data_IF_657922893387
#
_entry.id   IF_657922893387
#
_cell.length_a   1.000
_cell.length_b   1.000
_cell.length_c   1.000
_cell.angle_alpha   90.00
_cell.angle_beta   90.00
_cell.angle_gamma   90.00
#
_symmetry.space_group_name_H-M   'P 1'
#
loop_
_entity.id
_entity.type
_entity.pdbx_description
1 polymer ?
#
# COMPACT_ATOMS: atom_id res chain seq x y z
N UNK A 1 1.70 -36.08 -3.78
CA UNK A 1 2.37 -35.68 -3.39
C UNK A 1 1.67 -34.29 -2.15
N UNK A 2 1.75 -34.88 -0.95
CA UNK A 2 0.18 -34.39 -0.07
C UNK A 2 1.31 -32.88 0.77
N UNK A 3 0.88 -31.91 0.42
CA UNK A 3 1.32 -30.44 1.05
C UNK A 3 0.79 -30.63 2.82
N UNK A 4 1.87 -30.93 3.51
CA UNK A 4 1.74 -30.87 5.09
C UNK A 4 1.16 -29.74 5.41
N UNK A 5 -0.50 -29.72 6.02
CA UNK A 5 -0.97 -28.42 6.22
C UNK A 5 0.11 -27.59 7.91
N UNK A 6 0.79 -28.33 8.48
CA UNK A 6 1.69 -28.03 9.39
C UNK A 6 2.37 -26.88 8.98
N UNK A 7 2.91 -26.82 7.98
CA UNK A 7 4.32 -25.94 7.78
C UNK A 7 4.11 -24.28 7.59
N UNK A 8 2.70 -24.04 7.81
CA UNK A 8 1.55 -22.66 7.55
C UNK A 8 1.57 -22.00 8.64
N UNK A 9 1.90 -22.83 10.08
CA UNK A 9 1.51 -22.35 11.22
C UNK A 9 2.68 -21.10 11.71
N UNK A 10 3.78 -20.87 11.23
CA UNK A 10 4.76 -19.70 11.66
C UNK A 10 4.98 -18.58 10.55
N UNK A 11 4.12 -18.51 9.72
CA UNK A 11 4.10 -17.48 8.63
C UNK A 11 2.72 -16.18 9.08
N UNK A 12 2.88 -15.62 10.64
CA UNK A 12 2.65 -14.19 10.83
C UNK A 12 2.90 -13.49 10.05
N UNK A 13 1.84 -14.10 8.52
CA UNK A 13 2.67 -12.59 7.65
C UNK A 13 1.78 -11.20 7.86
N UNK A 14 1.92 -10.92 8.89
CA UNK A 14 1.48 -9.15 8.89
C UNK A 14 2.32 -8.58 9.99
N UNK A 15 3.13 -8.89 10.12
CA UNK A 15 4.28 -7.94 10.96
C UNK A 15 5.26 -7.55 9.54
N UNK A 16 6.20 -8.34 8.96
CA UNK A 16 7.42 -8.71 8.86
C UNK A 16 7.59 -7.61 7.35
N UNK A 17 6.15 -7.79 6.38
CA UNK A 17 7.03 -6.92 5.49
C UNK A 17 6.37 -5.34 5.43
N UNK A 18 5.65 -4.90 7.05
CA UNK A 18 5.26 -3.68 7.01
C UNK A 18 6.63 -3.20 7.99
N UNK A 19 7.19 -4.02 8.44
CA UNK A 19 8.21 -3.15 9.51
C UNK A 19 9.27 -3.34 7.79
N UNK A 20 9.31 -4.15 6.63
CA UNK A 20 10.29 -3.81 5.91
C UNK A 20 10.07 -2.53 5.28
N UNK A 21 8.86 -2.35 5.33
CA UNK A 21 8.23 -0.99 4.30
C UNK A 21 8.32 0.29 5.09
N UNK A 22 8.88 0.13 6.99
CA UNK A 22 9.02 0.75 7.40
C UNK A 22 10.76 1.23 8.11
N UNK A 23 11.61 -0.03 7.56
CA UNK A 23 12.96 0.05 7.60
C UNK A 23 14.00 0.71 6.59
N UNK A 24 13.16 0.57 5.04
CA UNK A 24 13.53 0.85 4.25
C UNK A 24 13.38 2.67 3.86
N UNK A 25 12.77 3.72 4.87
CA UNK A 25 12.62 4.75 5.09
C UNK A 25 13.40 5.70 6.35
N UNK A 26 14.56 5.06 6.20
CA UNK A 26 15.55 6.99 7.04
C UNK A 26 14.48 7.91 7.01
N UNK A 27 14.60 8.81 8.23
CA UNK A 27 14.30 10.47 8.28
C UNK A 27 14.43 10.94 6.90
N UNK A 28 15.50 10.51 6.09
CA UNK A 28 16.38 11.28 5.01
C UNK A 28 15.61 10.78 3.96
N UNK A 29 15.11 10.10 3.32
CA UNK A 29 14.40 9.46 2.37
C UNK A 29 13.57 10.83 2.26
N UNK A 30 13.37 11.50 0.98
CA UNK A 30 12.32 12.55 0.64
C UNK A 30 11.14 11.45 0.59
N UNK A 31 9.57 12.89 0.96
CA UNK A 31 8.31 11.78 1.13
C UNK A 31 7.67 11.15 0.07
N UNK A 32 8.18 11.34 -1.25
CA UNK A 32 7.55 11.39 -2.41
C UNK A 32 8.70 9.89 -2.86
N UNK A 33 9.62 10.26 -2.74
CA UNK A 33 10.91 8.24 -2.78
C UNK A 33 10.51 7.31 -1.77
N UNK A 34 9.91 7.86 -0.02
CA UNK A 34 9.41 6.64 0.53
C UNK A 34 7.79 6.42 -0.09
N UNK A 35 6.88 7.36 -1.03
CA UNK A 35 6.12 6.76 -1.62
C UNK A 35 6.20 6.10 -3.10
N UNK A 36 7.41 6.10 -3.62
CA UNK A 36 7.54 5.25 -4.69
C UNK A 36 7.76 3.89 -3.92
N UNK A 37 8.96 3.55 -2.96
CA UNK A 37 9.09 2.48 -2.43
C UNK A 37 8.03 1.86 -1.68
N UNK A 38 7.12 2.60 -1.03
CA UNK A 38 5.54 2.10 -0.27
C UNK A 38 4.46 1.64 -1.56
N UNK A 39 4.66 1.89 -2.66
CA UNK A 39 3.16 2.05 -3.82
C UNK A 39 4.23 0.68 -4.33
N UNK A 40 5.13 0.22 -4.83
CA UNK A 40 6.26 -0.61 -5.03
C UNK A 40 5.55 -2.02 -4.00
N UNK A 41 5.81 -1.96 -2.96
CA UNK A 41 5.71 -2.74 -1.67
C UNK A 41 4.26 -3.48 -1.71
N UNK A 42 3.54 -1.98 -2.07
CA UNK A 42 1.77 -2.23 -1.97
C UNK A 42 1.27 -3.34 -3.15
N UNK A 43 1.37 -3.20 -4.48
CA UNK A 43 1.33 -3.40 -5.49
C UNK A 43 1.82 -5.19 -5.15
N UNK A 44 2.96 -5.31 -5.15
CA UNK A 44 3.47 -6.58 -5.04
C UNK A 44 2.50 -7.61 -3.77
N UNK A 45 2.06 -6.63 -2.84
CA UNK A 45 1.63 -7.36 -2.02
C UNK A 45 0.19 -7.75 -2.23
N UNK A 46 -0.59 -6.77 -3.05
CA UNK A 46 -1.38 -7.27 -3.37
C UNK A 46 -1.94 -8.21 -4.35
N UNK A 47 -0.69 -8.87 -5.48
CA UNK A 47 -0.78 -9.73 -6.35
C UNK A 47 -0.47 -10.68 -5.58
N UNK A 48 0.34 -10.64 -4.40
CA UNK A 48 0.80 -11.89 -3.49
C UNK A 48 -0.50 -12.46 -2.68
N UNK A 49 -1.22 -11.40 -2.39
CA UNK A 49 -2.38 -11.68 -1.76
C UNK A 49 -3.64 -12.17 -3.08
N UNK A 50 -3.98 -11.58 -3.71
CA UNK A 50 -4.81 -12.15 -4.86
C UNK A 50 -4.57 -13.72 -4.81
N UNK A 51 -2.99 -13.73 -5.82
CA UNK A 51 -3.28 -15.13 -6.06
C UNK A 51 -3.04 -16.14 -4.44
N UNK A 52 -3.03 -15.83 -3.14
CA UNK A 52 -3.39 -16.51 -1.79
C UNK A 52 -4.82 -16.57 -1.83
N UNK A 53 -5.55 -15.82 -2.15
CA UNK A 53 -6.93 -15.81 -1.82
C UNK A 53 -7.68 -16.78 -3.02
N UNK A 54 -7.14 -16.82 -4.74
CA UNK A 54 -7.66 -17.72 -5.25
C UNK A 54 -7.23 -19.12 -4.46
N UNK A 55 -6.19 -19.63 -4.46
CA UNK A 55 -5.51 -20.72 -3.47
C UNK A 55 -6.29 -21.35 -1.91
N UNK A 56 -6.79 -19.97 -1.41
CA UNK A 56 -7.74 -20.23 -0.27
C UNK A 56 -9.12 -20.06 -0.16
N UNK A 57 -9.91 -19.52 -1.41
CA UNK A 57 -10.92 -19.75 -1.76
C UNK A 57 -11.60 -20.68 -1.74
N UNK A 58 -10.48 -22.09 -2.28
CA UNK A 58 -10.69 -23.37 -2.62
C UNK A 58 -10.44 -24.27 -0.89
N UNK A 59 -10.02 -23.55 -0.04
CA UNK A 59 -9.83 -24.44 1.17
C UNK A 59 -10.01 -23.88 2.56
N UNK A 60 -10.44 -22.21 2.69
CA UNK A 60 -11.23 -21.86 3.60
C UNK A 60 -11.78 -20.07 3.50
N UNK A 61 -13.02 -20.31 3.08
CA UNK A 61 -13.60 -19.21 3.30
C UNK A 61 -13.91 -17.85 4.39
N UNK A 62 -13.48 -18.07 5.56
CA UNK A 62 -13.76 -17.66 6.42
C UNK A 62 -12.30 -16.90 6.95
N UNK A 63 -10.92 -16.75 6.48
CA UNK A 63 -9.79 -16.49 7.14
C UNK A 63 -9.78 -15.17 7.14
N UNK A 64 -10.68 -14.10 6.15
CA UNK A 64 -11.12 -13.07 5.97
C UNK A 64 -10.84 -11.54 7.24
N UNK A 65 -11.36 -12.58 8.13
CA UNK A 65 -12.46 -11.70 9.10
C UNK A 65 -11.91 -11.66 10.48
N UNK A 66 -10.39 -11.80 10.59
CA UNK A 66 -9.75 -12.38 11.46
C UNK A 66 -8.81 -10.50 11.75
N UNK A 67 -9.30 -10.32 14.02
CA UNK A 67 -9.05 -8.82 14.56
C UNK A 67 -7.77 -8.57 13.95
N UNK A 68 -6.50 -9.19 13.68
CA UNK A 68 -5.53 -8.91 13.26
C UNK A 68 -5.10 -7.90 12.05
N UNK A 69 -6.38 -8.22 11.20
CA UNK A 69 -6.43 -7.78 9.68
C UNK A 69 -6.93 -6.01 9.81
N UNK A 70 -7.71 -5.63 10.92
CA UNK A 70 -8.81 -4.01 11.32
C UNK A 70 -7.82 -3.78 11.65
N UNK A 71 -6.85 -4.15 12.81
CA UNK A 71 -5.61 -3.54 13.41
C UNK A 71 -4.56 -2.99 12.69
N UNK A 72 -4.28 -4.14 11.60
CA UNK A 72 -3.27 -3.93 10.43
C UNK A 72 -3.63 -2.68 9.14
N UNK A 73 -5.10 -2.63 9.18
CA UNK A 73 -5.73 -1.56 8.60
C UNK A 73 -5.55 -0.21 8.94
N UNK A 74 -6.09 0.05 10.28
CA UNK A 74 -6.18 1.16 11.78
C UNK A 74 -4.63 1.79 11.10
N UNK A 75 -3.76 0.88 11.79
CA UNK A 75 -2.54 1.56 11.71
C UNK A 75 -1.53 1.48 10.62
N UNK A 76 -2.14 1.48 9.56
CA UNK A 76 -1.70 1.82 7.84
C UNK A 76 -2.11 3.13 7.92
N UNK A 77 -3.68 3.40 8.44
CA UNK A 77 -4.44 4.66 8.20
C UNK A 77 -3.33 5.84 8.85
N UNK A 78 -2.95 5.32 10.35
CA UNK A 78 -2.72 6.20 11.00
C UNK A 78 -1.38 6.91 10.59
N UNK A 79 -0.52 5.81 9.66
CA UNK A 79 0.87 6.39 8.96
C UNK A 79 0.27 7.16 8.06
N UNK A 80 -0.31 6.70 6.94
CA UNK A 80 -0.94 7.45 5.83
C UNK A 80 -1.16 8.66 6.35
N UNK A 81 -2.11 9.20 7.28
CA UNK A 81 -2.47 10.45 7.74
C UNK A 81 -0.94 11.28 7.92
N UNK A 82 0.02 10.78 8.70
CA UNK A 82 1.41 11.21 9.42
C UNK A 82 2.01 11.47 7.85
N UNK A 83 2.16 10.43 6.65
CA UNK A 83 3.14 11.10 5.68
C UNK A 83 2.54 12.46 5.07
N UNK A 84 0.96 12.15 5.09
CA UNK A 84 0.27 13.22 4.33
C UNK A 84 0.47 14.88 5.06
N UNK A 85 0.88 14.81 6.11
CA UNK A 85 1.53 16.03 6.96
C UNK A 85 2.48 16.24 6.82
N UNK A 86 2.92 15.37 6.45
CA UNK A 86 5.03 15.94 5.91
C UNK A 86 5.09 16.40 4.58
N UNK A 87 4.13 15.34 3.94
CA UNK A 87 3.92 15.63 1.90
C UNK A 87 3.75 17.05 1.65
N UNK A 88 2.50 17.42 2.64
CA UNK A 88 2.04 18.39 2.45
C UNK A 88 1.54 19.52 3.66
N UNK A 89 3.00 19.96 4.16
CA UNK A 89 2.95 20.69 5.13
C UNK A 89 2.28 21.84 5.46
N UNK A 90 2.19 22.74 3.98
CA UNK A 90 1.83 23.89 3.71
C UNK A 90 0.08 23.88 4.11
N UNK A 91 -0.54 22.55 3.20
CA UNK A 91 -2.11 22.22 2.93
C UNK A 91 -2.84 22.56 4.16
N UNK A 92 -4.33 22.95 4.00
CA UNK A 92 -5.05 22.87 4.58
C UNK A 92 -5.30 21.30 5.31
N UNK A 93 -6.10 21.30 6.45
CA UNK A 93 -6.22 19.64 7.04
C UNK A 93 -7.43 18.98 5.88
N UNK A 94 -8.49 20.13 5.69
CA UNK A 94 -9.05 19.37 4.36
C UNK A 94 -8.62 19.23 3.04
N UNK A 95 -7.65 20.14 2.27
CA UNK A 95 -6.88 19.37 1.58
C UNK A 95 -6.07 18.19 1.43
N UNK A 96 -5.40 18.27 2.61
CA UNK A 96 -4.94 16.87 3.15
C UNK A 96 -5.53 15.52 3.20
N UNK A 97 -6.95 15.83 3.94
CA UNK A 97 -7.97 14.31 3.86
C UNK A 97 -8.58 13.94 2.75
N UNK A 98 -8.73 15.10 1.79
CA UNK A 98 -8.96 15.00 0.79
C UNK A 98 -7.94 14.14 -0.41
N UNK A 99 -6.83 14.62 -0.68
CA UNK A 99 -5.79 13.69 -1.27
C UNK A 99 -5.48 12.63 -0.50
N UNK A 100 -5.96 12.51 0.49
CA UNK A 100 -5.60 11.41 1.21
C UNK A 100 -5.82 9.96 1.00
N UNK A 101 -7.84 10.65 1.07
CA UNK A 101 -8.53 9.48 0.28
C UNK A 101 -8.39 9.53 -0.91
N UNK A 102 -8.36 10.27 -1.84
CA UNK A 102 -8.19 9.82 -3.39
C UNK A 102 -7.08 8.69 -3.52
N UNK A 103 -5.65 9.25 -2.84
CA UNK A 103 -5.11 7.85 -3.40
C UNK A 103 -5.63 6.77 -2.54
N UNK A 104 -5.82 6.94 -1.34
CA UNK A 104 -5.90 5.65 -0.99
C UNK A 104 -7.12 4.88 -1.71
N UNK A 105 -8.01 5.70 -2.34
CA UNK A 105 -9.18 5.17 -2.76
C UNK A 105 -8.97 4.65 -4.23
N UNK A 106 -8.07 5.40 -4.74
CA UNK A 106 -7.48 5.13 -6.49
C UNK A 106 -6.19 4.02 -5.91
N UNK A 107 -5.50 3.20 -5.06
CA UNK A 107 -4.97 2.55 -4.33
C UNK A 107 -5.29 1.38 -4.23
N UNK A 108 -6.55 1.16 -3.24
CA UNK A 108 -7.46 0.46 -3.12
C UNK A 108 -8.29 -0.01 -4.43
N UNK A 109 -8.83 0.27 -5.32
CA UNK A 109 -9.89 0.20 -6.22
C UNK A 109 -8.64 -0.48 -7.51
N UNK A 110 -8.18 0.65 -7.77
CA UNK A 110 -6.69 0.38 -8.98
C UNK A 110 -6.12 -0.90 -8.54
N UNK A 111 -5.32 -0.74 -7.61
CA UNK A 111 -4.21 -2.27 -7.39
C UNK A 111 -5.01 -3.49 -7.30
N UNK A 112 -6.58 -3.45 -6.94
CA UNK A 112 -7.21 -4.69 -6.27
C UNK A 112 -7.18 -5.11 -8.17
N UNK A 113 -8.28 -4.27 -9.25
CA UNK A 113 -8.26 -4.60 -10.22
C UNK A 113 -7.15 -5.13 -11.22
N UNK A 114 -6.18 -4.22 -10.60
CA UNK A 114 -4.60 -4.79 -11.42
C UNK A 114 -4.56 -6.10 -10.81
N UNK A 115 -4.40 -6.76 -9.68
CA UNK A 115 -4.15 -7.69 -9.01
C UNK A 115 -4.69 -9.30 -9.00
N UNK A 116 -6.13 -9.03 -9.51
CA UNK A 116 -7.49 -10.04 -9.75
C UNK A 116 -6.67 -11.10 -10.89
N UNK A 117 -5.58 -10.84 -11.76
CA UNK A 117 -4.92 -11.32 -13.00
C UNK A 117 -3.50 -11.89 -12.45
N UNK A 118 -2.79 -13.02 -12.96
CA UNK A 118 -1.02 -13.24 -12.78
C UNK A 118 -0.80 -12.65 -13.52
N UNK A 119 0.20 -11.63 -12.53
CA UNK A 119 1.42 -10.32 -13.00
C UNK A 119 3.29 -11.38 -12.36
N UNK A 120 3.48 -10.74 -14.04
CA UNK A 120 4.98 -10.76 -13.82
C UNK A 120 5.79 -9.47 -12.84
N UNK A 121 6.45 -10.00 -12.13
CA UNK A 121 7.44 -8.85 -11.52
C UNK A 121 7.72 -7.92 -12.13
N UNK A 122 8.07 -7.77 -13.81
CA UNK A 122 8.29 -6.75 -14.39
C UNK A 122 7.20 -5.70 -14.76
N UNK A 123 6.14 -6.51 -14.82
CA UNK A 123 4.72 -6.06 -15.06
C UNK A 123 4.60 -5.10 -13.47
N UNK A 124 4.50 -5.44 -12.36
CA UNK A 124 4.35 -5.13 -11.10
C UNK A 124 4.96 -3.41 -11.09
N UNK A 125 5.93 -3.82 -11.47
CA UNK A 125 7.38 -2.99 -10.93
C UNK A 125 7.06 -1.91 -12.40
N UNK A 126 6.70 -2.05 -13.43
CA UNK A 126 5.79 -0.78 -14.50
C UNK A 126 4.75 -0.54 -13.98
N UNK A 127 3.82 -0.91 -13.33
CA UNK A 127 2.29 -0.79 -12.67
C UNK A 127 2.80 0.18 -11.38
N UNK A 128 3.21 0.02 -10.48
CA UNK A 128 3.77 0.53 -9.46
C UNK A 128 4.53 2.14 -9.99
N UNK A 129 5.43 1.90 -10.63
CA UNK A 129 5.82 3.17 -10.93
C UNK A 129 5.61 3.97 -11.68
N UNK A 130 4.17 3.66 -12.70
CA UNK A 130 3.46 4.82 -13.28
C UNK A 130 2.26 5.15 -11.91
N UNK A 131 1.73 4.69 -11.22
CA UNK A 131 1.19 4.80 -10.09
C UNK A 131 1.60 5.94 -9.48
N UNK A 132 2.85 5.41 -8.78
CA UNK A 132 3.75 6.51 -8.20
C UNK A 132 3.69 7.86 -9.12
N UNK A 133 4.10 8.15 -10.00
CA UNK A 133 4.54 8.83 -10.84
C UNK A 133 3.32 9.92 -10.87
N UNK A 134 2.44 9.40 -10.82
CA UNK A 134 0.69 10.09 -11.05
C UNK A 134 0.47 10.68 -9.92
N UNK A 135 0.79 9.76 -8.65
CA UNK A 135 0.93 10.32 -7.03
C UNK A 135 1.62 11.72 -6.63
N UNK A 136 2.78 11.16 -7.50
CA UNK A 136 4.03 12.36 -6.89
C UNK A 136 3.49 13.82 -7.49
N UNK A 137 3.37 13.41 -9.43
CA UNK A 137 2.95 14.74 -9.86
C UNK A 137 1.71 15.33 -8.96
N UNK A 138 0.36 14.63 -8.19
CA UNK A 138 -0.70 15.32 -7.67
C UNK A 138 0.16 16.07 -6.60
N UNK A 139 0.50 15.66 -5.70
CA UNK A 139 1.22 16.10 -4.59
C UNK A 139 1.95 17.16 -4.36
N UNK A 140 2.94 17.15 -5.95
CA UNK A 140 3.63 18.23 -6.22
C UNK A 140 2.65 19.46 -6.83
N UNK A 141 1.72 18.96 -7.53
CA UNK A 141 0.74 20.25 -7.63
C UNK A 141 0.12 20.61 -6.58
N UNK A 142 -0.64 20.13 -5.73
CA UNK A 142 -0.92 20.68 -4.27
C UNK A 142 -0.27 21.68 -3.62
N UNK A 143 1.42 20.99 -3.59
CA UNK A 143 2.40 21.97 -3.20
C UNK A 143 2.87 23.09 -3.83
N UNK A 144 2.31 23.45 -4.80
CA UNK A 144 2.90 24.32 -5.69
C UNK A 144 1.47 25.69 -5.86
N UNK A 145 -0.01 24.90 -5.54
CA UNK A 145 -0.96 25.74 -5.59
C UNK A 145 -0.84 26.48 -4.06
N UNK A 146 -0.48 25.63 -2.91
CA UNK A 146 -0.47 26.14 -1.34
C UNK A 146 0.70 27.04 -1.65
N UNK A 147 1.79 27.10 -2.14
CA UNK A 147 2.70 28.14 -1.98
C UNK A 147 2.54 29.47 -2.95
N UNK A 148 1.01 29.67 -3.66
CA UNK A 148 0.71 30.80 -4.21
C UNK A 148 -0.05 31.27 -3.55
N UNK A 149 -0.42 31.08 -2.34
CA UNK A 149 -1.73 30.91 -1.70
C UNK A 149 -0.98 31.88 -0.53
#
# INVERSE_FOLDING_TARGET
MAIRPERWRDHHFTGQHRQDCRRDTSAHTPPLERLRILMRAFIRYECEEAAMRVALNDAAPLYRDVPEAKEAKAAGHRMFQAFMREALPKATSKTRALAGNLITTTLSTVGKDFSESPRTSTEIDTYAKAMSNMFCAYLEALNRDTRRL
#
